data_IF_477593437499
#
_entry.id   IF_477593437499
#
_cell.length_a   1.000
_cell.length_b   1.000
_cell.length_c   1.000
_cell.angle_alpha   90.00
_cell.angle_beta   90.00
_cell.angle_gamma   90.00
#
_symmetry.space_group_name_H-M   'P 1'
#
loop_
_entity.id
_entity.type
_entity.pdbx_description
1 polymer ?
#
# COMPACT_ATOMS: atom_id res chain seq x y z
N UNK A 1 -12.59 28.25 2.17
CA UNK A 1 -13.49 27.36 1.89
C UNK A 1 -13.82 26.97 3.58
N UNK A 2 -15.13 26.79 3.89
CA UNK A 2 -15.65 26.91 5.26
C UNK A 2 -14.68 25.51 5.81
N UNK A 3 -13.91 25.63 6.76
CA UNK A 3 -13.59 24.11 7.42
C UNK A 3 -14.56 23.33 8.10
N UNK A 4 -15.78 24.00 8.46
CA UNK A 4 -16.70 23.34 9.50
C UNK A 4 -16.78 21.99 9.09
N UNK A 5 -17.51 21.92 7.60
CA UNK A 5 -18.17 20.72 7.24
C UNK A 5 -16.99 19.49 7.40
N UNK A 6 -16.02 19.56 6.87
CA UNK A 6 -14.89 18.67 6.96
C UNK A 6 -14.33 18.03 8.38
N UNK A 7 -14.35 19.30 9.05
CA UNK A 7 -13.70 18.91 10.59
C UNK A 7 -14.90 17.95 11.23
N UNK A 8 -16.43 18.43 10.87
CA UNK A 8 -17.40 17.36 11.68
C UNK A 8 -17.41 15.82 10.90
N UNK A 9 -17.29 15.73 9.12
CA UNK A 9 -16.93 14.77 8.75
C UNK A 9 -15.96 13.82 9.40
N UNK A 10 -14.53 14.50 9.65
CA UNK A 10 -13.52 13.51 10.30
C UNK A 10 -14.43 13.10 11.17
N UNK A 11 -14.34 14.20 12.03
CA UNK A 11 -14.52 14.09 13.63
C UNK A 11 -15.42 12.40 13.67
N UNK A 12 -16.62 12.38 13.05
CA UNK A 12 -17.62 11.33 13.07
C UNK A 12 -16.97 10.09 12.40
N UNK A 13 -16.09 10.32 11.19
CA UNK A 13 -15.47 9.20 10.61
C UNK A 13 -14.40 8.41 11.78
N UNK A 14 -13.88 9.18 12.35
CA UNK A 14 -12.47 8.83 13.40
C UNK A 14 -13.77 7.72 14.35
N UNK A 15 -14.92 8.65 14.79
CA UNK A 15 -15.35 7.91 16.15
C UNK A 15 -16.35 6.85 15.66
N UNK A 16 -16.71 6.65 14.52
CA UNK A 16 -17.24 5.69 13.31
C UNK A 16 -16.67 3.86 13.31
N UNK A 17 -15.22 4.66 12.78
CA UNK A 17 -13.95 3.38 12.31
C UNK A 17 -13.77 3.04 14.28
N UNK A 18 -13.49 4.02 15.07
CA UNK A 18 -13.02 3.02 16.36
C UNK A 18 -14.61 2.17 17.19
N UNK A 19 -15.69 3.01 16.95
CA UNK A 19 -16.64 1.55 17.11
C UNK A 19 -16.78 0.43 16.14
N UNK A 20 -16.53 0.55 14.96
CA UNK A 20 -16.79 -0.49 14.45
C UNK A 20 -15.72 -1.28 14.38
N UNK A 21 -14.45 -1.44 14.79
CA UNK A 21 -13.26 -2.04 14.97
C UNK A 21 -12.99 -2.66 16.00
N UNK A 22 -13.28 -1.78 17.13
CA UNK A 22 -13.65 -2.81 18.41
C UNK A 22 -15.00 -3.57 18.68
N UNK A 23 -16.09 -3.21 18.03
CA UNK A 23 -17.12 -4.26 18.16
C UNK A 23 -16.39 -5.40 17.02
N UNK A 24 -16.05 -5.44 15.97
CA UNK A 24 -15.53 -6.63 15.12
C UNK A 24 -13.63 -7.30 15.59
N UNK A 25 -13.12 -6.64 16.75
CA UNK A 25 -12.01 -6.85 17.15
C UNK A 25 -11.84 -8.47 17.52
N UNK A 26 -13.26 -9.13 18.46
CA UNK A 26 -12.60 -10.75 18.63
C UNK A 26 -12.99 -11.67 17.36
N UNK A 27 -13.85 -11.06 16.37
CA UNK A 27 -13.35 -11.88 15.15
C UNK A 27 -12.44 -11.67 14.07
N UNK A 28 -11.78 -10.37 14.18
CA UNK A 28 -10.56 -10.25 13.56
C UNK A 28 -9.24 -11.52 13.42
N UNK A 29 -8.55 -12.05 12.40
CA UNK A 29 -7.89 -12.50 12.44
C UNK A 29 -6.19 -11.96 12.78
N UNK A 30 -4.98 -12.57 13.14
CA UNK A 30 -4.32 -12.22 12.96
C UNK A 30 -3.43 -10.97 12.09
N UNK A 31 -3.69 -11.50 10.85
CA UNK A 31 -3.40 -10.69 9.90
C UNK A 31 -3.74 -9.42 10.28
N UNK A 32 -5.28 -9.31 10.08
CA UNK A 32 -6.18 -8.15 10.51
C UNK A 32 -5.74 -7.25 11.51
N UNK A 33 -5.32 -7.74 12.58
CA UNK A 33 -5.04 -7.54 13.72
C UNK A 33 -3.88 -6.39 13.78
N UNK A 34 -2.71 -7.16 13.31
CA UNK A 34 -1.84 -6.65 12.84
C UNK A 34 -1.47 -5.59 11.52
N UNK A 35 -2.42 -5.63 10.89
CA UNK A 35 -2.64 -4.55 10.00
C UNK A 35 -3.36 -3.51 10.53
N UNK A 36 -4.04 -4.17 11.57
CA UNK A 36 -4.74 -2.47 12.06
C UNK A 36 -3.42 -2.20 12.93
N UNK A 37 -2.99 -2.40 13.30
CA UNK A 37 -1.67 -2.05 14.26
C UNK A 37 -0.70 -0.90 13.35
N UNK A 38 -0.52 -1.61 12.08
CA UNK A 38 0.92 -1.06 11.39
C UNK A 38 -0.05 0.44 10.58
N UNK A 39 -1.54 0.55 9.75
CA UNK A 39 -1.99 1.38 9.50
C UNK A 39 -2.07 2.51 10.07
N UNK A 40 -2.64 2.14 11.66
CA UNK A 40 -2.55 3.47 13.09
C UNK A 40 -0.84 4.17 13.26
N UNK A 41 -0.14 3.21 13.32
CA UNK A 41 1.10 3.22 13.76
C UNK A 41 2.06 4.11 12.63
N UNK A 42 1.42 3.75 11.19
CA UNK A 42 2.06 4.83 10.57
C UNK A 42 1.37 6.16 9.95
N UNK A 43 0.27 5.97 10.65
CA UNK A 43 -0.14 7.85 10.71
C UNK A 43 0.51 8.44 12.25
N UNK A 44 1.39 8.20 13.23
CA UNK A 44 1.94 8.41 13.87
C UNK A 44 3.75 8.88 13.57
N UNK A 45 3.24 10.40 14.59
CA UNK A 45 4.77 10.77 14.82
C UNK A 45 5.62 10.02 15.63
N UNK A 46 6.77 10.35 15.53
CA UNK A 46 8.05 8.81 15.76
C UNK A 46 7.71 9.14 17.59
N UNK A 47 7.13 10.21 17.88
CA UNK A 47 7.40 10.05 19.89
C UNK A 47 5.95 9.30 20.28
N UNK A 48 4.53 9.34 19.53
CA UNK A 48 3.93 9.11 19.42
C UNK A 48 3.43 7.90 19.81
N UNK A 49 4.26 7.16 18.20
CA UNK A 49 4.29 5.66 17.96
C UNK A 49 5.17 4.77 19.00
N UNK A 50 6.24 5.41 19.21
CA UNK A 50 6.87 4.53 20.65
C UNK A 50 5.90 4.65 21.83
N UNK A 51 5.58 5.80 21.99
CA UNK A 51 4.53 5.41 22.83
C UNK A 51 3.50 4.42 22.82
N UNK A 52 2.71 4.49 22.07
CA UNK A 52 1.29 3.72 21.86
C UNK A 52 1.79 2.36 21.28
N UNK A 53 2.99 2.17 20.51
CA UNK A 53 3.98 0.70 20.57
C UNK A 53 4.21 0.31 21.80
N UNK A 54 4.27 0.79 22.97
CA UNK A 54 5.12 0.31 23.69
C UNK A 54 5.05 -0.98 24.59
N UNK A 55 5.46 -2.53 24.52
CA UNK A 55 4.98 -3.60 24.57
C UNK A 55 4.29 -3.87 23.51
N UNK A 56 4.61 -3.72 22.68
CA UNK A 56 4.02 -4.68 21.23
C UNK A 56 5.45 -5.13 20.32
N UNK A 57 4.66 -6.58 19.98
CA UNK A 57 5.36 -7.63 19.39
C UNK A 57 4.56 -7.97 18.17
N UNK A 58 4.79 -8.22 16.86
CA UNK A 58 4.37 -9.40 15.85
C UNK A 58 4.61 -10.87 16.17
N UNK A 59 5.17 -10.82 17.16
CA UNK A 59 5.71 -12.18 17.66
C UNK A 59 4.63 -12.36 18.71
N UNK A 60 4.28 -11.62 19.19
CA UNK A 60 3.37 -12.18 20.48
C UNK A 60 2.08 -13.04 20.01
N UNK A 61 2.03 -14.29 20.66
CA UNK A 61 0.21 -14.86 20.46
C UNK A 61 -0.40 -13.88 20.21
N UNK A 62 -1.33 -14.57 19.63
CA UNK A 62 -2.96 -13.74 18.88
C UNK A 62 -3.59 -13.45 20.26
N UNK A 63 -3.89 -14.14 21.04
CA UNK A 63 -4.58 -13.29 22.04
C UNK A 63 -3.84 -12.28 22.73
N UNK A 64 -2.65 -12.20 22.85
CA UNK A 64 -1.68 -10.79 23.43
C UNK A 64 -2.18 -9.64 22.51
N UNK A 65 -1.76 -9.93 20.86
CA UNK A 65 -2.17 -8.94 19.96
C UNK A 65 -3.42 -8.49 20.19
N UNK A 66 -4.75 -9.35 20.48
CA UNK A 66 -6.16 -8.89 20.25
C UNK A 66 -6.15 -8.31 21.64
N UNK A 67 -5.88 -8.79 22.55
CA UNK A 67 -6.14 -6.89 23.86
C UNK A 67 -5.07 -6.33 23.39
N UNK A 68 -3.95 -6.10 23.17
CA UNK A 68 -2.93 -4.89 22.79
C UNK A 68 -4.00 -3.82 21.90
N UNK A 69 -4.54 -4.71 20.65
CA UNK A 69 -5.46 -3.84 19.68
C UNK A 69 -6.28 -3.55 20.32
N UNK A 70 -6.91 -3.96 21.22
CA UNK A 70 -8.18 -2.95 22.17
C UNK A 70 -8.05 -2.53 22.19
N UNK A 71 -6.77 -1.99 23.26
CA UNK A 71 -6.64 -1.05 24.29
C UNK A 71 -5.84 -0.03 23.02
N UNK A 72 -4.96 -0.10 21.59
CA UNK A 72 -4.63 0.20 21.07
C UNK A 72 -5.25 1.51 20.25
N UNK A 73 -6.37 1.04 19.80
CA UNK A 73 -7.58 1.65 19.20
C UNK A 73 -7.91 2.84 19.80
N UNK A 74 -8.35 2.93 21.15
CA UNK A 74 -9.29 3.77 21.69
C UNK A 74 -7.90 5.31 21.82
N UNK A 75 -6.19 4.62 21.89
CA UNK A 75 -5.86 5.13 22.32
C UNK A 75 -5.08 6.03 21.04
N UNK A 76 -5.07 5.55 20.17
CA UNK A 76 -4.72 6.45 18.85
C UNK A 76 -5.97 7.15 18.28
N UNK A 77 -7.05 6.52 18.49
CA UNK A 77 -8.26 7.79 18.29
C UNK A 77 -8.42 8.89 19.26
N UNK A 78 -7.97 9.11 20.25
CA UNK A 78 -7.26 10.49 21.05
C UNK A 78 -6.14 11.23 20.09
N UNK A 79 -5.12 10.41 19.45
CA UNK A 79 -4.23 11.17 18.93
C UNK A 79 -4.95 11.46 17.81
N UNK A 80 -5.17 10.72 16.65
CA UNK A 80 -6.29 11.16 15.73
C UNK A 80 -7.07 12.45 15.84
N UNK A 81 -7.86 12.45 16.73
CA UNK A 81 -8.76 13.94 17.08
C UNK A 81 -7.90 14.80 17.65
N UNK A 82 -6.58 14.72 18.25
CA UNK A 82 -5.92 15.93 18.33
C UNK A 82 -5.12 16.19 17.60
N UNK A 83 -4.73 15.66 16.03
CA UNK A 83 -4.16 16.01 15.23
C UNK A 83 -4.95 16.48 14.11
N UNK A 84 -6.62 16.29 14.39
CA UNK A 84 -7.60 16.92 13.66
C UNK A 84 -7.49 18.64 14.56
N UNK A 85 -7.80 18.55 15.51
CA UNK A 85 -7.80 19.68 16.52
C UNK A 85 -6.62 20.73 15.92
N UNK A 86 -5.66 20.32 15.70
CA UNK A 86 -4.22 20.94 15.35
C UNK A 86 -4.09 21.37 13.87
N UNK A 87 -4.83 20.28 12.94
CA UNK A 87 -4.83 20.70 11.16
C UNK A 87 -5.94 22.09 11.20
N UNK A 88 -7.21 22.18 12.02
CA UNK A 88 -8.41 23.07 11.72
C UNK A 88 -7.46 24.65 12.04
N UNK A 89 -6.51 24.69 12.80
CA UNK A 89 -6.01 26.24 12.92
C UNK A 89 -4.60 26.26 12.11
N UNK A 90 -4.35 25.65 11.14
CA UNK A 90 -3.66 25.32 10.14
C UNK A 90 -3.72 25.85 9.04
N UNK A 91 -3.97 27.55 8.38
CA UNK A 91 -4.19 28.57 7.53
C UNK A 91 -4.15 27.65 5.86
N UNK A 92 -5.13 27.99 5.39
CA UNK A 92 -5.30 27.31 4.18
C UNK A 92 -6.07 26.04 3.79
N UNK A 93 -5.43 25.55 2.27
CA UNK A 93 -6.14 24.16 2.10
C UNK A 93 -4.76 23.57 1.34
N UNK A 94 -3.94 23.43 1.60
CA UNK A 94 -2.34 22.29 1.31
C UNK A 94 -2.54 21.17 2.56
N UNK A 95 -1.08 20.67 1.89
CA UNK A 95 -1.02 19.39 2.61
C UNK A 95 -0.91 19.62 4.28
N UNK A 96 0.11 20.89 4.48
CA UNK A 96 0.25 20.92 5.73
C UNK A 96 -1.27 21.19 6.61
N UNK A 97 -2.49 21.50 6.28
CA UNK A 97 -3.67 21.67 6.64
C UNK A 97 -4.63 20.27 6.77
N UNK A 98 -3.60 19.43 6.25
CA UNK A 98 -4.48 17.90 6.25
C UNK A 98 -3.82 17.21 7.39
N UNK A 99 -4.61 16.30 7.88
CA UNK A 99 -4.37 15.17 8.97
C UNK A 99 -3.52 13.85 8.25
N UNK A 100 -3.35 13.63 9.23
CA UNK A 100 -2.55 11.96 8.86
C UNK A 100 -3.15 10.73 8.30
N UNK A 101 -4.10 10.95 8.42
CA UNK A 101 -5.36 9.77 7.90
C UNK A 101 -5.43 10.19 6.82
N UNK A 102 -6.05 11.43 6.78
CA UNK A 102 -6.77 12.18 5.24
C UNK A 102 -4.96 12.27 4.11
N UNK A 103 -4.01 12.29 4.54
CA UNK A 103 -3.12 12.18 3.91
C UNK A 103 -2.60 10.69 3.16
N UNK A 104 -3.25 9.69 4.20
CA UNK A 104 -2.80 8.42 3.70
C UNK A 104 -4.56 8.15 2.52
N UNK A 105 -4.97 8.60 2.89
CA UNK A 105 -6.52 8.35 2.11
C UNK A 105 -6.63 9.16 0.38
N UNK A 106 -5.41 9.67 0.35
CA UNK A 106 -4.94 10.43 -1.15
C UNK A 106 -3.52 9.59 -2.00
N UNK A 107 -4.22 9.63 -3.01
CA UNK A 107 -2.74 8.89 -3.88
C UNK A 107 -1.54 9.67 -4.12
N UNK A 108 -0.68 8.94 -4.40
CA UNK A 108 0.88 9.28 -4.80
C UNK A 108 0.87 10.83 -5.76
N UNK A 109 -0.06 10.73 -6.80
CA UNK A 109 -0.21 11.42 -7.71
C UNK A 109 -0.92 12.65 -6.89
N UNK A 110 -2.06 12.70 -6.40
CA UNK A 110 -2.14 14.20 -5.47
C UNK A 110 -1.31 14.53 -4.84
N UNK A 111 -0.60 14.13 -3.46
CA UNK A 111 -0.07 14.13 -2.78
C UNK A 111 1.67 15.02 -3.66
N UNK A 112 2.11 14.34 -4.74
CA UNK A 112 3.17 15.04 -4.86
C UNK A 112 2.72 15.91 -6.03
N UNK A 113 1.67 16.23 -6.69
CA UNK A 113 1.34 17.26 -7.61
C UNK A 113 0.96 18.43 -6.40
N UNK A 114 0.68 18.61 -5.39
CA UNK A 114 0.35 19.39 -4.46
C UNK A 114 1.42 19.74 -3.84
N UNK A 115 2.28 18.84 -3.36
CA UNK A 115 3.85 18.97 -2.71
C UNK A 115 4.78 20.40 -3.76
N UNK A 116 4.20 19.69 -5.30
CA UNK A 116 5.11 21.05 -6.03
C UNK A 116 4.50 22.45 -5.54
N UNK A 117 3.64 22.45 -5.19
CA UNK A 117 3.15 23.91 -5.03
C UNK A 117 3.53 24.76 -3.52
N UNK A 118 4.31 24.06 -2.63
CA UNK A 118 4.91 23.87 -1.08
C UNK A 118 5.79 23.12 -0.96
N UNK A 119 6.55 23.83 -0.34
CA UNK A 119 8.02 22.59 -0.16
C UNK A 119 8.04 22.76 0.96
N UNK A 120 7.09 22.89 2.02
CA UNK A 120 7.12 22.89 3.50
C UNK A 120 6.01 22.51 4.23
N UNK A 121 5.25 22.09 3.05
CA UNK A 121 4.19 21.54 3.04
C UNK A 121 4.09 19.82 3.95
N UNK A 122 4.78 19.48 3.72
CA UNK A 122 5.25 17.60 4.38
C UNK A 122 6.88 17.62 5.72
N UNK A 123 5.91 17.45 7.05
CA UNK A 123 7.49 17.27 7.67
C UNK A 123 8.15 16.07 6.95
N UNK A 124 9.40 16.24 7.60
CA UNK A 124 10.16 15.08 7.15
C UNK A 124 9.97 13.86 7.54
N UNK A 125 9.04 13.24 8.84
CA UNK A 125 8.29 12.19 8.77
C UNK A 125 7.67 11.46 7.73
N UNK A 126 6.45 12.79 7.43
CA UNK A 126 5.87 12.38 6.23
C UNK A 126 6.22 12.13 5.01
N UNK A 127 7.44 13.22 4.71
CA UNK A 127 8.00 13.16 3.15
C UNK A 127 8.94 12.30 3.11
N UNK A 128 9.21 11.03 4.47
CA UNK A 128 9.76 9.73 4.44
C UNK A 128 8.61 8.42 4.04
N UNK A 129 7.75 8.83 4.48
CA UNK A 129 5.99 8.13 4.16
C UNK A 129 6.02 7.87 2.17
N UNK A 130 6.02 9.33 1.89
CA UNK A 130 5.38 9.60 0.64
C UNK A 130 6.37 9.03 -0.26
N UNK A 131 7.80 9.36 -0.22
CA UNK A 131 8.90 8.50 -1.08
C UNK A 131 8.83 7.05 -0.69
N UNK A 132 8.94 6.49 0.70
CA UNK A 132 8.79 4.83 0.80
C UNK A 132 7.64 4.23 -0.15
N UNK A 133 6.27 5.01 -0.42
CA UNK A 133 5.26 5.18 -1.28
C UNK A 133 4.99 5.00 -2.55
N UNK A 134 6.18 5.90 -3.06
CA UNK A 134 6.80 5.85 -4.22
C UNK A 134 7.44 5.04 -5.21
N UNK A 135 8.19 3.89 -3.58
CA UNK A 135 9.20 3.05 -4.75
C UNK A 135 8.40 1.80 -4.94
N UNK A 136 7.09 1.78 -3.96
CA UNK A 136 5.73 0.52 -4.49
C UNK A 136 4.85 1.14 -5.74
N UNK A 137 5.21 2.17 -6.36
CA UNK A 137 4.72 3.03 -7.55
C UNK A 137 4.99 1.91 -8.75
N UNK A 138 4.71 0.80 -9.06
CA UNK A 138 5.44 -0.08 -10.40
C UNK A 138 4.38 0.55 -11.61
N UNK A 139 3.40 1.49 -11.21
CA UNK A 139 2.49 1.58 -12.57
C UNK A 139 1.96 2.73 -12.42
N UNK A 140 1.43 3.28 -13.51
CA UNK A 140 0.97 4.92 -13.56
C UNK A 140 -0.62 4.54 -13.02
N UNK A 141 -1.68 3.35 -12.77
CA UNK A 141 -2.20 3.07 -12.15
C UNK A 141 -2.43 3.16 -10.81
N UNK A 142 -0.98 2.38 -10.33
CA UNK A 142 -1.10 2.46 -8.67
C UNK A 142 -0.45 3.90 -8.17
N UNK A 143 0.16 4.63 -9.03
CA UNK A 143 0.42 5.69 -8.66
C UNK A 143 -0.98 7.18 -8.30
N UNK A 144 -1.65 6.86 -8.98
CA UNK A 144 -2.88 7.19 -8.84
C UNK A 144 -4.24 6.85 -8.26
N UNK A 145 -3.67 5.46 -7.53
CA UNK A 145 -4.42 4.40 -6.81
C UNK A 145 -4.48 5.03 -5.57
N UNK A 146 -5.67 5.91 -4.46
CA UNK A 146 -5.44 5.89 -3.33
C UNK A 146 -5.44 4.63 -2.08
N UNK A 147 -5.86 3.60 -2.59
CA UNK A 147 -5.68 2.30 -1.78
C UNK A 147 -4.17 2.06 -1.44
N UNK A 148 -3.23 2.63 -2.47
CA UNK A 148 -1.75 1.64 -2.43
C UNK A 148 -1.25 2.54 -1.55
N UNK A 149 -1.89 3.77 -0.71
CA UNK A 149 -1.33 4.24 0.77
C UNK A 149 -1.61 3.34 2.03
N UNK A 150 -2.48 2.98 1.88
CA UNK A 150 -2.55 1.57 3.14
C UNK A 150 -1.86 0.13 2.32
N UNK A 151 -1.95 -0.11 1.31
CA UNK A 151 -1.84 -1.74 0.38
C UNK A 151 -0.30 -1.81 0.66
N UNK A 152 0.52 -0.56 0.52
CA UNK A 152 2.00 -0.41 1.16
C UNK A 152 2.46 -0.90 2.12
N UNK A 153 1.53 -0.80 3.12
CA UNK A 153 1.90 -1.32 4.62
C UNK A 153 2.13 -2.66 4.86
N UNK A 154 1.17 -3.71 4.11
CA UNK A 154 1.08 -4.98 4.20
C UNK A 154 2.68 -5.67 3.93
N UNK A 155 3.71 -4.84 3.21
CA UNK A 155 4.90 -5.38 3.00
C UNK A 155 5.99 -5.22 3.55
N UNK A 156 6.54 -6.09 4.52
CA UNK A 156 7.37 -5.49 5.35
C UNK A 156 8.59 -4.66 4.98
N UNK A 157 9.29 -4.84 3.84
CA UNK A 157 9.80 -4.10 3.36
C UNK A 157 9.47 -2.39 3.20
N UNK A 158 8.25 -2.22 2.98
CA UNK A 158 7.66 -0.48 3.58
C UNK A 158 8.51 -0.56 4.56
N UNK A 159 8.74 -0.64 5.95
CA UNK A 159 9.16 -0.34 6.77
C UNK A 159 10.42 -0.26 6.45
N UNK A 160 11.22 -1.68 5.85
CA UNK A 160 12.85 -1.34 5.91
C UNK A 160 13.45 -0.27 5.43
N UNK A 161 12.44 0.18 4.19
CA UNK A 161 12.80 1.35 3.58
C UNK A 161 12.45 3.09 4.22
N UNK A 162 11.33 2.22 4.76
CA UNK A 162 11.42 3.81 6.21
C UNK A 162 12.39 3.90 6.97
N UNK A 163 12.96 3.03 7.73
CA UNK A 163 14.05 3.28 8.32
C UNK A 163 15.28 3.32 7.55
N UNK A 164 15.39 3.44 5.99
CA UNK A 164 16.81 3.69 5.28
C UNK A 164 16.47 4.70 5.24
N UNK A 165 15.55 5.19 4.82
CA UNK A 165 15.37 6.67 4.32
C UNK A 165 15.01 7.66 5.63
N UNK A 166 14.99 7.19 7.38
CA UNK A 166 15.12 7.90 8.47
C UNK A 166 16.72 8.28 8.49
N UNK A 167 17.70 7.20 7.67
CA UNK A 167 18.97 7.34 8.18
C UNK A 167 19.62 8.67 7.77
N UNK A 168 18.85 9.56 6.56
CA UNK A 168 19.16 10.25 5.38
C UNK A 168 19.06 11.85 6.32
N UNK A 169 19.62 12.55 6.70
CA UNK A 169 19.81 14.31 7.02
C UNK A 169 18.01 14.63 6.33
N UNK A 170 17.81 15.75 7.19
CA UNK A 170 16.62 16.82 6.28
C UNK A 170 17.07 17.50 5.47
N UNK A 171 18.48 17.82 4.78
CA UNK A 171 18.63 17.88 4.35
C UNK A 171 18.91 17.69 2.65
N UNK A 172 19.26 16.22 3.13
CA UNK A 172 19.34 14.71 1.78
C UNK A 172 18.09 14.88 1.71
N UNK A 173 16.77 14.60 2.25
CA UNK A 173 15.48 14.04 1.90
C UNK A 173 14.71 15.02 1.46
N UNK A 174 15.20 16.45 1.64
CA UNK A 174 15.32 17.78 0.70
C UNK A 174 15.32 17.73 -0.59
N UNK A 175 16.82 17.01 -0.38
CA UNK A 175 17.64 17.32 -1.88
C UNK A 175 17.12 15.91 -2.82
N UNK A 176 16.43 15.06 -2.63
CA UNK A 176 16.42 14.15 -3.33
C UNK A 176 14.53 14.18 -3.51
N UNK A 177 13.58 15.16 -2.87
CA UNK A 177 12.61 15.29 -2.85
C UNK A 177 12.73 16.09 -4.12
N UNK A 178 13.49 17.32 -4.19
CA UNK A 178 13.95 18.22 -5.89
C UNK A 178 14.24 17.66 -6.92
N UNK A 179 15.04 16.71 -6.43
CA UNK A 179 15.07 15.70 -7.99
C UNK A 179 13.82 15.12 -8.35
N UNK A 180 12.90 14.10 -7.23
CA UNK A 180 11.85 13.59 -7.90
C UNK A 180 11.03 14.49 -8.22
N UNK A 181 10.74 15.55 -7.92
CA UNK A 181 9.46 16.75 -7.74
C UNK A 181 9.67 16.44 -10.26
N UNK A 182 10.02 16.85 -10.63
CA UNK A 182 10.02 16.94 -11.68
C UNK A 182 9.71 16.08 -12.42
N UNK A 183 10.37 15.22 -12.30
CA UNK A 183 9.69 13.81 -12.83
C UNK A 183 8.39 13.31 -12.65
N UNK A 184 7.60 13.69 -11.05
CA UNK A 184 6.13 13.04 -10.91
C UNK A 184 5.74 14.52 -11.84
N UNK A 185 5.80 15.38 -11.84
CA UNK A 185 5.54 16.14 -12.96
C UNK A 185 4.90 15.97 -14.46
N UNK A 186 6.36 15.15 -14.94
CA UNK A 186 6.62 14.25 -15.88
C UNK A 186 5.29 13.26 -16.11
N UNK A 187 5.39 12.52 -15.22
CA UNK A 187 4.01 11.37 -14.81
C UNK A 187 2.87 11.84 -15.11
N UNK A 188 2.69 13.29 -14.67
CA UNK A 188 1.08 13.80 -14.63
C UNK A 188 0.80 13.75 -16.05
N UNK A 189 1.73 14.13 -16.90
CA UNK A 189 1.43 14.74 -18.64
C UNK A 189 1.82 13.65 -19.70
N UNK A 190 2.01 12.41 -18.75
CA UNK A 190 2.93 11.54 -19.95
C UNK A 190 1.41 10.65 -20.08
N UNK A 191 1.92 9.50 -21.35
CA UNK A 191 1.15 8.71 -21.46
C UNK A 191 1.37 7.39 -20.81
N UNK A 192 0.09 6.42 -20.01
CA UNK A 192 0.76 5.58 -19.16
C UNK A 192 1.81 4.69 -19.57
N UNK A 193 2.02 4.53 -21.09
CA UNK A 193 3.45 3.51 -20.97
C UNK A 193 4.60 4.71 -20.73
N UNK A 194 4.74 5.55 -20.84
CA UNK A 194 5.93 6.64 -20.74
C UNK A 194 5.73 6.70 -19.01
N UNK A 195 4.66 6.57 -18.77
CA UNK A 195 4.38 7.13 -17.29
C UNK A 195 5.32 5.84 -16.49
N UNK A 196 5.43 4.60 -16.52
CA UNK A 196 5.84 3.49 -16.13
C UNK A 196 7.27 3.72 -15.86
N UNK A 197 7.55 4.36 -17.21
CA UNK A 197 9.31 4.21 -17.04
C UNK A 197 9.60 5.29 -16.23
N UNK A 198 8.81 6.82 -16.19
CA UNK A 198 9.28 7.46 -15.60
C UNK A 198 9.56 7.51 -14.06
N UNK A 199 8.43 6.64 -13.79
CA UNK A 199 7.92 6.07 -12.70
C UNK A 199 9.22 4.84 -11.92
N UNK A 200 9.72 3.92 -13.19
CA UNK A 200 10.92 3.12 -12.78
C UNK A 200 11.94 3.92 -12.44
N UNK A 201 12.33 5.10 -12.89
CA UNK A 201 13.48 6.05 -13.03
C UNK A 201 13.12 6.57 -11.41
N UNK A 202 12.29 7.08 -10.63
CA UNK A 202 12.36 7.34 -9.94
C UNK A 202 12.51 6.62 -8.64
N UNK A 203 12.01 5.20 -9.18
CA UNK A 203 11.91 4.05 -7.75
C UNK A 203 13.54 3.48 -7.65
N UNK A 204 13.85 3.93 -9.13
CA UNK A 204 15.74 3.73 -9.01
C UNK A 204 16.42 4.62 -8.19
N UNK A 205 16.25 6.18 -8.20
CA UNK A 205 16.26 7.08 -7.78
C UNK A 205 16.24 6.81 -6.16
N UNK A 206 14.70 6.69 -5.58
CA UNK A 206 15.24 6.52 -4.58
C UNK A 206 15.77 4.99 -3.58
N UNK A 207 16.30 4.28 -4.94
CA UNK A 207 16.68 2.96 -4.14
C UNK A 207 17.64 3.37 -3.93
N UNK A 208 18.92 4.36 -4.94
CA UNK A 208 19.82 4.86 -4.64
C UNK A 208 20.19 5.18 -3.60
N UNK A 209 19.45 6.77 -3.24
CA UNK A 209 19.65 7.71 -2.23
C UNK A 209 19.66 6.21 -0.90
N UNK A 210 19.15 5.52 -0.83
CA UNK A 210 19.47 4.54 0.45
C UNK A 210 19.95 3.41 0.40
N UNK A 211 20.50 3.51 -0.75
CA UNK A 211 21.85 1.89 -0.92
C UNK A 211 20.79 0.85 -1.31
N UNK A 212 19.94 0.65 -1.46
CA UNK A 212 19.13 -0.48 -1.87
C UNK A 212 19.66 -1.52 -2.34
N UNK A 213 19.79 -2.92 -1.84
CA UNK A 213 20.76 -3.69 -2.59
C UNK A 213 20.11 -5.48 -3.01
N UNK A 214 18.70 -4.83 -3.31
CA UNK A 214 17.66 -5.47 -4.12
C UNK A 214 16.85 -5.70 -5.01
N UNK A 215 16.30 -6.10 -6.18
CA UNK A 215 15.51 -5.86 -6.79
C UNK A 215 14.06 -4.84 -6.58
N UNK A 216 13.85 -4.30 -7.31
CA UNK A 216 12.56 -3.71 -6.92
C UNK A 216 11.36 -4.61 -6.58
N UNK A 217 11.07 -5.50 -7.49
CA UNK A 217 9.92 -6.44 -7.85
C UNK A 217 9.81 -7.36 -6.00
N UNK A 218 11.01 -7.23 -5.67
CA UNK A 218 11.29 -8.46 -4.34
C UNK A 218 10.37 -7.70 -3.14
N UNK A 219 10.05 -5.97 -3.32
CA UNK A 219 9.44 -5.23 -2.85
C UNK A 219 8.01 -5.78 -1.92
N UNK A 220 7.35 -6.53 -3.11
CA UNK A 220 5.78 -6.79 -3.04
C UNK A 220 6.01 -8.33 -1.94
N UNK A 221 7.30 -8.94 -1.63
CA UNK A 221 7.49 -10.16 -1.36
C UNK A 221 7.04 -10.54 0.23
N UNK A 222 6.05 -10.83 0.94
CA UNK A 222 6.15 -11.65 1.80
C UNK A 222 5.19 -10.57 2.74
N UNK A 223 3.89 -10.29 1.89
CA UNK A 223 2.69 -9.54 2.61
C UNK A 223 2.32 -9.84 3.81
N UNK A 224 2.25 -9.45 4.67
CA UNK A 224 1.67 -9.08 5.79
C UNK A 224 2.87 -10.88 7.17
N UNK A 225 4.11 -10.65 6.09
CA UNK A 225 5.01 -11.15 6.75
C UNK A 225 5.51 -10.55 8.50
N UNK A 226 6.22 -10.83 9.16
CA UNK A 226 6.00 -9.96 10.50
C UNK A 226 7.37 -9.37 10.47
N UNK A 227 7.53 -8.13 11.13
CA UNK A 227 8.27 -6.84 11.74
C UNK A 227 8.77 -7.13 12.95
N UNK A 228 10.02 -6.83 13.01
CA UNK A 228 10.95 -6.68 11.99
C UNK A 228 11.47 -8.07 11.61
N UNK A 229 11.37 -8.31 10.52
CA UNK A 229 12.21 -9.70 9.83
C UNK A 229 13.16 -10.84 10.89
N UNK A 230 12.97 -11.24 10.93
CA UNK A 230 13.83 -11.89 11.53
C UNK A 230 14.83 -12.70 10.94
N UNK A 231 16.20 -12.93 11.17
CA UNK A 231 17.51 -13.46 10.31
C UNK A 231 16.95 -14.64 9.60
N UNK A 232 16.53 -15.66 9.81
CA UNK A 232 16.17 -17.28 9.80
C UNK A 232 14.99 -16.67 8.56
N UNK A 233 14.14 -15.93 8.29
CA UNK A 233 13.48 -15.63 7.63
C UNK A 233 13.41 -15.52 6.29
N UNK A 234 14.65 -15.18 5.84
CA UNK A 234 15.09 -15.31 4.51
C UNK A 234 15.07 -16.71 3.71
N UNK A 235 14.80 -17.77 4.75
CA UNK A 235 14.20 -18.38 3.95
C UNK A 235 13.17 -19.11 3.97
N UNK A 236 12.21 -18.31 4.48
CA UNK A 236 10.08 -19.02 4.56
C UNK A 236 10.10 -18.02 3.11
N UNK A 237 10.32 -17.25 2.66
CA UNK A 237 9.83 -16.60 1.42
C UNK A 237 9.80 -17.16 0.27
N UNK A 238 9.82 -18.81 0.19
CA UNK A 238 9.79 -19.72 -1.31
C UNK A 238 8.52 -20.16 -1.30
N UNK A 239 7.18 -20.34 0.05
CA UNK A 239 6.61 -20.61 -0.49
C UNK A 239 5.20 -19.36 -0.60
N UNK A 240 4.74 -19.66 -1.92
CA UNK A 240 4.23 -18.90 -3.07
C UNK A 240 2.56 -18.77 -1.49
N UNK A 241 2.15 -17.63 -1.48
CA UNK A 241 0.86 -17.70 -0.52
C UNK A 241 0.04 -18.95 -0.81
N UNK A 242 -0.72 -19.87 0.40
CA UNK A 242 -1.93 -20.81 -0.71
C UNK A 242 -2.65 -19.75 -0.51
N UNK A 243 -3.07 -19.48 -2.07
CA UNK A 243 -4.10 -18.79 -2.84
C UNK A 243 -5.19 -19.50 -2.51
N UNK A 244 -6.19 -18.90 -2.03
CA UNK A 244 -7.10 -19.94 -1.66
C UNK A 244 -8.29 -20.52 -2.74
N UNK A 245 -7.63 -21.73 -2.78
CA UNK A 245 -8.11 -22.38 -4.64
C UNK A 245 -10.25 -22.28 -4.10
N UNK A 246 -9.87 -21.10 -5.17
CA UNK A 246 -11.58 -21.06 -5.94
C UNK A 246 -11.72 -22.12 -6.31
N UNK A 247 -13.43 -22.79 -6.30
CA UNK A 247 -13.81 -23.47 -6.97
C UNK A 247 -14.07 -23.14 -8.59
N UNK A 248 -13.76 -23.94 -8.87
CA UNK A 248 -14.47 -23.79 -10.55
C UNK A 248 -15.09 -22.77 -11.03
N UNK A 249 -16.66 -22.69 -9.99
CA UNK A 249 -17.59 -22.43 -10.20
C UNK A 249 -17.80 -20.66 -9.63
N UNK A 250 -16.67 -20.53 -8.30
CA UNK A 250 -16.37 -19.24 -8.01
C UNK A 250 -15.45 -18.70 -9.10
N UNK A 251 -14.34 -19.38 -9.49
CA UNK A 251 -13.17 -18.73 -10.78
C UNK A 251 -14.69 -18.34 -11.72
N UNK A 252 -15.28 -18.93 -12.48
CA UNK A 252 -16.15 -18.68 -13.80
C UNK A 252 -17.02 -17.44 -13.27
N UNK A 253 -17.72 -17.47 -11.63
CA UNK A 253 -18.24 -16.39 -11.36
C UNK A 253 -17.74 -15.26 -11.43
N UNK A 254 -16.41 -14.86 -10.61
CA UNK A 254 -15.15 -13.81 -10.88
C UNK A 254 -14.54 -13.48 -11.45
N UNK A 255 -14.70 -14.20 -12.97
CA UNK A 255 -14.13 -13.77 -14.31
C UNK A 255 -15.46 -13.49 -15.10
N UNK A 256 -16.85 -13.93 -14.72
CA UNK A 256 -17.62 -13.15 -15.60
C UNK A 256 -18.06 -11.64 -14.76
N UNK A 257 -18.50 -11.56 -13.39
CA UNK A 257 -18.32 -10.17 -12.66
C UNK A 257 -16.93 -9.15 -13.56
N UNK A 258 -15.92 -9.55 -13.84
CA UNK A 258 -14.58 -8.45 -14.06
C UNK A 258 -15.13 -8.58 -15.14
N UNK A 259 -15.48 -9.51 -16.59
CA UNK A 259 -16.20 -9.31 -17.71
C UNK A 259 -17.29 -8.60 -18.33
N UNK A 260 -18.26 -8.28 -17.07
CA UNK A 260 -19.17 -7.46 -17.31
C UNK A 260 -18.84 -5.96 -16.56
N UNK A 261 -18.09 -5.53 -16.04
CA UNK A 261 -16.96 -4.22 -15.57
C UNK A 261 -16.64 -3.67 -16.65
N UNK A 262 -15.37 -4.65 -17.37
CA UNK A 262 -14.91 -3.91 -18.86
C UNK A 262 -15.44 -3.41 -19.81
N UNK A 263 -14.86 -2.16 -20.23
CA UNK A 263 -15.34 -1.95 -21.79
C UNK A 263 -14.88 -2.66 -22.86
N UNK A 264 -15.65 -2.52 -23.70
CA UNK A 264 -15.53 -3.64 -25.22
C UNK A 264 -14.07 -3.73 -25.39
N UNK A 265 -13.23 -2.39 -25.43
CA UNK A 265 -11.56 -2.14 -25.94
C UNK A 265 -10.94 -3.29 -25.03
N UNK A 266 -10.90 -3.12 -23.80
CA UNK A 266 -10.72 -3.79 -22.44
C UNK A 266 -10.85 -5.27 -22.76
N UNK A 267 -12.05 -6.08 -23.02
CA UNK A 267 -12.49 -7.40 -22.78
C UNK A 267 -11.91 -7.70 -24.72
N UNK A 268 -11.39 -6.68 -25.71
CA UNK A 268 -10.56 -7.22 -26.36
C UNK A 268 -8.99 -7.36 -26.40
N UNK A 269 -8.30 -6.73 -25.66
CA UNK A 269 -6.81 -6.37 -24.80
C UNK A 269 -6.82 -7.50 -23.99
N UNK A 270 -7.21 -7.80 -23.34
CA UNK A 270 -7.15 -8.92 -22.26
C UNK A 270 -7.62 -10.13 -22.43
N UNK A 271 -8.26 -10.18 -22.90
CA UNK A 271 -9.26 -11.81 -23.27
C UNK A 271 -8.99 -12.08 -24.45
N UNK A 272 -8.13 -11.37 -25.42
CA UNK A 272 -7.86 -12.02 -26.98
C UNK A 272 -7.34 -13.69 -26.66
N UNK A 273 -5.94 -13.84 -26.19
CA UNK A 273 -5.69 -14.70 -25.53
C UNK A 273 -6.37 -16.17 -25.58
N UNK A 274 -7.05 -15.59 -24.62
CA UNK A 274 -8.31 -16.84 -24.39
C UNK A 274 -9.21 -16.58 -25.47
N UNK A 275 -9.59 -16.20 -25.97
CA UNK A 275 -10.79 -16.29 -27.16
C UNK A 275 -10.05 -17.16 -28.58
N UNK A 276 -8.66 -16.84 -28.83
CA UNK A 276 -8.04 -17.53 -29.21
C UNK A 276 -7.86 -18.61 -29.65
N UNK A 277 -7.84 -19.74 -28.32
CA UNK A 277 -7.48 -20.78 -27.59
C UNK A 277 -8.90 -21.64 -27.21
N UNK A 278 -9.91 -20.91 -26.43
CA UNK A 278 -10.94 -21.68 -26.50
C UNK A 278 -12.18 -20.99 -27.43
N UNK A 279 -13.57 -21.89 -27.29
CA UNK A 279 -14.54 -21.31 -28.10
C UNK A 279 -15.61 -20.48 -27.03
N UNK A 280 -15.31 -20.70 -25.59
CA UNK A 280 -15.66 -20.26 -24.96
C UNK A 280 -14.91 -20.32 -23.43
N UNK A 281 -15.64 -19.49 -22.43
CA UNK A 281 -14.99 -19.38 -21.28
C UNK A 281 -15.13 -20.48 -20.72
N UNK A 282 -16.22 -21.31 -20.64
CA UNK A 282 -16.99 -22.70 -20.25
C UNK A 282 -16.12 -23.56 -20.03
N UNK A 283 -15.36 -23.39 -21.76
CA UNK A 283 -14.36 -24.58 -22.08
C UNK A 283 -12.85 -24.60 -21.76
N UNK A 284 -12.73 -23.44 -21.31
CA UNK A 284 -11.42 -23.46 -20.63
C UNK A 284 -11.17 -24.90 -18.93
N UNK A 285 -10.28 -25.43 -19.12
CA UNK A 285 -9.61 -26.21 -18.23
C UNK A 285 -9.47 -25.95 -16.66
N UNK A 286 -9.80 -25.99 -15.89
CA UNK A 286 -9.33 -25.63 -14.64
C UNK A 286 -8.15 -25.44 -14.09
N UNK A 287 -6.95 -26.53 -14.77
CA UNK A 287 -5.37 -25.98 -14.83
C UNK A 287 -4.84 -24.90 -15.51
N UNK A 288 -5.81 -24.09 -16.65
CA UNK A 288 -5.49 -23.05 -17.30
C UNK A 288 -6.01 -21.90 -16.62
N UNK A 289 -7.31 -22.05 -15.71
CA UNK A 289 -7.39 -20.86 -15.30
C UNK A 289 -6.72 -20.34 -13.98
N UNK A 290 -5.96 -21.07 -13.40
CA UNK A 290 -5.28 -21.29 -12.27
C UNK A 290 -3.52 -20.16 -12.68
N UNK A 291 -3.61 -20.45 -13.97
CA UNK A 291 -2.23 -20.04 -14.91
C UNK A 291 -2.07 -19.99 -16.17
N UNK A 292 -3.16 -18.81 -16.23
CA UNK A 292 -3.23 -18.27 -17.77
C UNK A 292 -1.45 -17.70 -18.14
N UNK A 293 -1.05 -17.60 -17.67
CA UNK A 293 0.61 -17.53 -18.31
C UNK A 293 1.24 -18.84 -18.92
N UNK A 294 0.84 -20.21 -19.34
CA UNK A 294 1.15 -21.46 -20.03
C UNK A 294 2.46 -22.15 -19.20
N UNK A 295 2.69 -21.74 -17.72
CA UNK A 295 3.96 -22.29 -17.35
C UNK A 295 4.00 -24.10 -17.00
N UNK A 296 2.88 -24.21 -16.79
CA UNK A 296 2.54 -25.63 -16.36
C UNK A 296 2.51 -26.67 -17.49
N UNK A 297 2.53 -26.31 -18.72
CA UNK A 297 2.42 -27.03 -19.80
C UNK A 297 4.13 -27.68 -20.72
N UNK A 298 4.86 -26.44 -19.96
CA UNK A 298 6.07 -26.97 -20.58
C UNK A 298 6.64 -27.93 -19.73
N UNK A 299 6.43 -28.94 -18.86
CA UNK A 299 6.40 -29.95 -18.00
C UNK A 299 6.13 -31.38 -18.98
N UNK A 300 4.87 -31.29 -19.51
CA UNK A 300 4.23 -32.31 -20.36
C UNK A 300 4.50 -32.83 -21.54
N UNK A 301 5.33 -31.68 -22.65
CA UNK A 301 5.84 -31.98 -23.66
C UNK A 301 7.36 -32.67 -23.72
N UNK A 302 7.76 -33.47 -22.41
CA UNK A 302 8.81 -34.18 -22.42
C UNK A 302 8.41 -35.39 -21.60
N UNK A 303 8.09 -36.07 -22.66
CA UNK A 303 7.59 -37.61 -22.39
C UNK A 303 9.00 -38.69 -22.14
N UNK A 304 8.71 -39.57 -21.65
CA UNK A 304 10.44 -40.10 -21.15
C UNK A 304 10.70 -41.51 -22.53
N UNK A 305 11.81 -40.76 -22.17
CA UNK A 305 12.91 -42.14 -23.21
C UNK A 305 12.27 -43.14 -22.90
#
# INVERSE_FOLDING_TARGET
MDKGPRVEQMRRYIHSREKELLSTITEMTEDQLRWTVRVFADCLDETSRTLCLEGYSEYHPFERIQAFVASFIPQYTQLALADLDVKTQVEGSGLSALTEEELQNMSCAEKWYLLASDEEALTPAQLRREMARLLFCRSYDLYCDLTLSMAAIEFPSYFEIQESLARLSPEDLRALRNRLLPKTQEVDKAPPEAADEILLGIREEIARAISLDRPLDSLFEGAMGRIPRGGDQVAEATAAPDTPVMSREELQLSVKALTDLMTVDEMRRELSPLKDRYASFYDIPEADLHDPSGASMRRSAAGPS
#
